data_IF_192196754850
#
_entry.id   IF_192196754850
#
_cell.length_a   1.000
_cell.length_b   1.000
_cell.length_c   1.000
_cell.angle_alpha   90.00
_cell.angle_beta   90.00
_cell.angle_gamma   90.00
#
_symmetry.space_group_name_H-M   'P 1'
#
loop_
_entity.id
_entity.type
_entity.pdbx_description
1 polymer ?
#
# COMPACT_ATOMS: atom_id res chain seq x y z
N UNK A 1 72.82 30.23 -18.65
CA UNK A 1 72.70 28.60 -19.07
C UNK A 1 71.70 28.20 -17.82
N UNK A 2 70.16 27.45 -18.25
CA UNK A 2 69.54 27.21 -17.28
C UNK A 2 69.61 25.66 -17.26
N UNK A 3 70.02 25.05 -15.84
CA UNK A 3 70.11 23.24 -16.34
C UNK A 3 68.84 22.80 -15.77
N UNK A 4 68.51 22.01 -16.49
CA UNK A 4 67.29 21.09 -16.53
C UNK A 4 67.60 20.68 -15.36
N UNK A 5 67.21 21.06 -14.01
CA UNK A 5 67.72 19.16 -12.93
C UNK A 5 66.60 18.38 -13.59
N UNK A 6 67.16 17.41 -13.90
CA UNK A 6 65.73 16.05 -14.04
C UNK A 6 66.17 15.62 -12.62
N UNK A 7 65.03 15.81 -12.06
CA UNK A 7 64.31 14.77 -10.58
C UNK A 7 63.73 13.67 -11.31
N UNK A 8 64.82 12.42 -10.75
CA UNK A 8 63.81 11.25 -11.44
C UNK A 8 62.58 11.13 -10.54
N UNK A 9 61.45 10.73 -11.51
CA UNK A 9 59.98 10.70 -11.00
C UNK A 9 60.39 9.72 -9.96
N UNK A 10 59.73 11.02 -8.43
CA UNK A 10 59.35 10.45 -7.21
C UNK A 10 58.86 8.82 -7.47
N UNK A 11 59.34 7.66 -7.04
CA UNK A 11 58.58 6.43 -7.20
C UNK A 11 57.50 6.37 -6.08
N UNK A 12 56.21 6.28 -6.62
CA UNK A 12 55.26 6.78 -5.36
C UNK A 12 54.92 5.51 -4.76
N UNK A 13 55.81 4.57 -4.99
CA UNK A 13 55.34 3.70 -4.09
C UNK A 13 56.75 2.51 -4.13
N UNK A 14 57.16 2.31 -3.34
CA UNK A 14 58.42 1.84 -2.92
C UNK A 14 58.75 0.27 -2.69
N UNK A 15 56.99 -0.10 -1.99
CA UNK A 15 56.55 -1.44 -1.51
C UNK A 15 56.24 -2.07 -3.23
N UNK A 16 55.21 -1.58 -3.87
CA UNK A 16 55.12 -1.96 -4.97
C UNK A 16 56.12 -2.05 -6.03
N UNK A 17 57.40 -0.99 -6.05
CA UNK A 17 58.38 -1.74 -6.56
C UNK A 17 59.43 -2.96 -6.39
N UNK A 18 59.18 -3.33 -4.74
CA UNK A 18 60.08 -4.48 -4.77
C UNK A 18 59.33 -5.69 -5.05
N UNK A 19 57.79 -5.58 -4.82
CA UNK A 19 56.76 -6.44 -5.28
C UNK A 19 57.36 -7.02 -7.00
N UNK A 20 57.25 -5.73 -7.52
CA UNK A 20 57.62 -6.09 -8.75
C UNK A 20 59.00 -6.51 -9.69
N UNK A 21 59.63 -6.54 -8.45
CA UNK A 21 61.39 -7.00 -8.12
C UNK A 21 61.40 -8.33 -8.72
N UNK A 22 61.24 -8.87 -9.76
CA UNK A 22 61.18 -10.34 -10.02
C UNK A 22 60.17 -10.79 -10.48
N UNK A 23 58.96 -9.86 -10.84
CA UNK A 23 57.74 -10.28 -11.58
C UNK A 23 58.30 -10.51 -12.93
N UNK A 24 57.96 -11.58 -13.97
CA UNK A 24 58.29 -12.16 -14.70
C UNK A 24 57.61 -12.31 -15.97
N UNK A 25 56.23 -12.84 -15.55
CA UNK A 25 54.84 -12.95 -15.86
C UNK A 25 53.49 -11.90 -15.81
N UNK A 26 52.51 -12.37 -16.13
CA UNK A 26 51.13 -11.41 -16.19
C UNK A 26 50.60 -11.68 -14.86
N UNK A 27 50.38 -12.68 -14.20
CA UNK A 27 49.86 -13.20 -13.52
C UNK A 27 50.68 -12.80 -11.96
N UNK A 28 51.95 -12.62 -12.06
CA UNK A 28 52.41 -12.20 -10.90
C UNK A 28 53.08 -10.90 -10.88
N UNK A 29 52.68 -9.69 -12.04
CA UNK A 29 52.63 -8.49 -12.32
C UNK A 29 51.32 -8.40 -11.30
N UNK A 30 50.37 -9.10 -11.73
CA UNK A 30 48.92 -8.47 -11.39
C UNK A 30 48.79 -8.69 -9.90
N UNK A 31 48.92 -9.92 -9.34
CA UNK A 31 49.39 -10.16 -7.81
C UNK A 31 50.38 -9.19 -7.30
N UNK A 32 51.20 -8.69 -7.66
CA UNK A 32 52.09 -7.76 -7.46
C UNK A 32 51.87 -6.47 -7.38
N UNK A 33 50.19 -5.92 -8.49
CA UNK A 33 49.51 -4.58 -8.24
C UNK A 33 49.05 -4.49 -7.35
N UNK A 34 48.04 -5.80 -7.29
CA UNK A 34 46.82 -6.06 -6.57
C UNK A 34 47.06 -6.57 -5.13
N UNK A 35 47.77 -6.46 -4.55
CA UNK A 35 48.06 -6.67 -2.74
C UNK A 35 47.17 -6.59 -2.21
N UNK A 36 46.23 -7.03 -1.67
CA UNK A 36 45.56 -7.15 -0.40
C UNK A 36 44.22 -6.70 -0.68
N UNK A 37 44.18 -6.60 -1.98
CA UNK A 37 42.89 -6.43 -2.82
C UNK A 37 41.62 -7.59 -3.08
N UNK A 38 42.58 -8.53 -2.95
CA UNK A 38 41.56 -9.66 -2.61
C UNK A 38 41.46 -10.77 -1.03
N UNK A 39 42.18 -9.63 -0.47
CA UNK A 39 42.64 -10.39 0.74
C UNK A 39 40.77 -9.40 1.69
N UNK A 40 40.35 -10.50 1.64
CA UNK A 40 38.65 -10.08 2.72
C UNK A 40 39.58 -9.57 4.16
N UNK A 41 38.95 -8.42 4.36
CA UNK A 41 39.72 -7.77 6.04
C UNK A 41 39.30 -8.94 7.24
N UNK A 42 39.99 -8.52 8.17
CA UNK A 42 39.84 -9.69 9.19
C UNK A 42 38.51 -10.10 10.26
N UNK A 43 37.78 -8.18 9.97
CA UNK A 43 36.31 -8.71 10.57
C UNK A 43 34.93 -9.44 9.08
N UNK A 44 35.98 -9.49 8.13
CA UNK A 44 34.82 -10.31 6.80
C UNK A 44 33.87 -11.10 7.81
N UNK A 45 34.51 -11.85 7.92
CA UNK A 45 33.79 -13.48 8.50
C UNK A 45 32.57 -12.87 9.15
N UNK A 46 32.95 -12.10 9.91
CA UNK A 46 32.12 -11.16 11.28
C UNK A 46 30.55 -10.68 10.59
N UNK A 47 31.34 -9.59 9.71
CA UNK A 47 30.37 -8.70 9.23
C UNK A 47 29.71 -9.15 7.98
N UNK A 48 30.22 -10.81 7.40
CA UNK A 48 29.05 -11.02 6.66
C UNK A 48 28.34 -12.25 7.25
N UNK A 49 28.42 -12.51 8.44
CA UNK A 49 27.39 -12.82 9.41
C UNK A 49 26.33 -12.28 9.97
N UNK A 50 26.82 -11.10 10.12
CA UNK A 50 25.75 -9.73 11.07
C UNK A 50 25.07 -9.79 9.95
N UNK A 51 25.44 -9.76 8.45
CA UNK A 51 24.95 -9.54 7.25
C UNK A 51 23.58 -10.38 7.09
N UNK A 52 24.13 -12.01 6.98
CA UNK A 52 22.89 -13.23 6.89
C UNK A 52 21.98 -13.20 8.05
N UNK A 53 22.56 -13.02 8.90
CA UNK A 53 21.58 -12.56 9.97
C UNK A 53 20.51 -11.64 9.78
N UNK A 54 20.67 -10.33 9.68
CA UNK A 54 20.27 -9.36 9.06
C UNK A 54 19.12 -9.43 7.76
N UNK A 55 19.97 -10.19 7.23
CA UNK A 55 19.04 -10.67 6.21
C UNK A 55 18.35 -11.77 5.85
N UNK A 56 18.36 -12.59 7.18
CA UNK A 56 16.79 -13.73 7.62
C UNK A 56 15.78 -12.87 8.43
N UNK A 57 16.28 -12.06 9.15
CA UNK A 57 15.54 -11.56 10.26
C UNK A 57 14.49 -10.85 9.02
N UNK A 58 14.77 -10.14 8.10
CA UNK A 58 14.07 -9.01 7.56
C UNK A 58 12.94 -10.05 6.37
N UNK A 59 13.63 -10.76 5.79
CA UNK A 59 12.91 -11.66 5.13
C UNK A 59 11.87 -12.30 5.56
N UNK A 60 12.20 -12.83 6.85
CA UNK A 60 11.18 -13.44 7.64
C UNK A 60 10.08 -12.06 8.74
N UNK A 61 10.39 -11.04 8.56
CA UNK A 61 9.30 -10.02 8.74
C UNK A 61 8.22 -10.02 7.69
N UNK A 62 9.01 -9.87 6.39
CA UNK A 62 8.39 -9.69 4.87
C UNK A 62 7.32 -11.00 4.46
N UNK A 63 7.51 -11.93 4.90
CA UNK A 63 6.62 -13.31 5.04
C UNK A 63 5.60 -12.50 6.09
N UNK A 64 5.80 -12.07 7.16
CA UNK A 64 4.54 -12.37 8.16
C UNK A 64 3.76 -10.37 7.37
N UNK A 65 4.41 -9.81 7.19
CA UNK A 65 3.79 -8.46 6.69
C UNK A 65 3.09 -8.84 5.18
N UNK A 66 3.76 -9.88 4.53
CA UNK A 66 3.18 -10.49 3.17
C UNK A 66 1.50 -11.05 3.74
N UNK A 67 1.86 -12.17 5.25
CA UNK A 67 0.57 -12.67 5.53
C UNK A 67 -0.25 -11.51 6.12
N UNK A 68 -0.29 -10.63 6.70
CA UNK A 68 -0.85 -9.43 7.14
C UNK A 68 -1.65 -8.58 5.98
N UNK A 69 -1.18 -8.30 4.78
CA UNK A 69 -1.53 -7.78 3.71
C UNK A 69 -2.59 -8.74 3.36
N UNK A 70 -2.54 -10.57 3.28
CA UNK A 70 -3.53 -11.20 2.38
C UNK A 70 -4.95 -10.82 3.19
N UNK A 71 -4.54 -11.24 4.67
CA UNK A 71 -5.86 -10.37 5.42
C UNK A 71 -6.28 -9.33 5.20
N UNK A 72 -5.41 -8.46 5.70
CA UNK A 72 -5.99 -7.21 5.32
C UNK A 72 -7.48 -7.31 3.68
N UNK A 73 -6.28 -7.36 2.74
CA UNK A 73 -7.26 -7.74 1.54
C UNK A 73 -8.14 -8.45 1.42
N UNK A 74 -8.59 -9.55 2.56
CA UNK A 74 -9.85 -10.62 2.29
C UNK A 74 -10.65 -9.62 3.23
N UNK A 75 -10.19 -9.20 4.16
CA UNK A 75 -10.96 -8.10 5.08
C UNK A 75 -12.31 -7.02 4.28
N UNK A 76 -10.86 -6.00 3.77
CA UNK A 76 -11.49 -5.46 2.93
C UNK A 76 -12.62 -5.69 1.35
N UNK A 77 -12.39 -6.81 0.85
CA UNK A 77 -13.29 -7.61 -0.10
C UNK A 77 -14.81 -7.72 0.83
N UNK A 78 -14.54 -8.45 1.73
CA UNK A 78 -15.59 -8.89 2.98
C UNK A 78 -16.38 -7.67 3.00
N UNK A 79 -15.31 -6.29 3.51
CA UNK A 79 -16.61 -5.07 4.16
C UNK A 79 -17.01 -4.63 2.40
N UNK A 80 -16.27 -4.45 1.68
CA UNK A 80 -17.16 -4.51 0.25
C UNK A 80 -18.04 -4.78 -0.48
N UNK A 81 -18.33 -6.35 0.14
CA UNK A 81 -19.43 -6.82 -0.27
C UNK A 81 -20.25 -6.21 0.39
N UNK A 82 -20.41 -6.80 1.77
CA UNK A 82 -21.42 -5.84 2.67
C UNK A 82 -22.03 -4.60 2.47
N UNK A 83 -20.99 -3.77 2.13
CA UNK A 83 -21.31 -2.35 1.98
C UNK A 83 -22.09 -2.45 0.55
N UNK A 84 -21.99 -3.27 -0.30
CA UNK A 84 -23.00 -2.91 -1.36
C UNK A 84 -24.30 -3.65 -1.14
N UNK A 85 -24.48 -5.13 -0.35
CA UNK A 85 -25.50 -5.22 0.46
C UNK A 85 -26.58 -4.47 0.80
N UNK A 86 -25.95 -3.90 1.71
CA UNK A 86 -26.33 -2.73 2.30
C UNK A 86 -26.76 -1.68 1.27
N UNK A 87 -26.22 -1.21 0.86
CA UNK A 87 -26.69 -0.31 0.22
C UNK A 87 -27.82 -0.63 -1.03
N UNK A 88 -27.76 -2.21 -1.51
CA UNK A 88 -28.99 -2.18 -2.57
C UNK A 88 -29.91 -2.76 -1.51
N UNK A 89 -30.26 -3.49 -0.34
CA UNK A 89 -31.10 -3.11 0.34
C UNK A 89 -32.13 -1.82 1.26
N UNK A 90 -30.89 -0.98 1.45
CA UNK A 90 -31.11 0.56 1.72
C UNK A 90 -32.00 1.13 0.48
N UNK A 91 -31.50 1.14 -0.95
CA UNK A 91 -32.21 1.38 -2.28
C UNK A 91 -33.48 0.48 -2.40
N UNK A 92 -33.49 -0.43 -2.56
CA UNK A 92 -34.80 -1.18 -2.32
C UNK A 92 -35.93 -0.50 -1.44
N UNK A 93 -35.62 -0.41 0.06
CA UNK A 93 -36.74 0.06 1.14
C UNK A 93 -36.98 1.87 0.91
N UNK A 94 -36.11 2.49 -0.06
CA UNK A 94 -35.81 3.87 -0.25
C UNK A 94 -37.57 4.10 -1.39
N UNK A 95 -37.51 3.20 -2.54
CA UNK A 95 -38.04 3.07 -3.60
C UNK A 95 -39.19 2.55 -3.32
N UNK A 96 -39.45 1.30 -1.85
CA UNK A 96 -40.50 1.03 -1.38
C UNK A 96 -41.42 2.13 -0.84
N UNK A 97 -40.73 2.94 0.13
CA UNK A 97 -41.08 4.39 0.52
C UNK A 97 -41.45 5.26 -0.07
N UNK A 98 -41.17 5.35 -1.21
CA UNK A 98 -41.57 6.52 -2.32
C UNK A 98 -42.75 6.46 -3.01
N UNK A 99 -42.74 4.61 -3.30
CA UNK A 99 -43.88 4.15 -3.98
C UNK A 99 -45.11 4.24 -2.87
N UNK A 100 -45.11 4.00 -1.68
CA UNK A 100 -46.12 4.36 -0.48
C UNK A 100 -46.34 5.51 -0.19
N UNK A 101 -45.69 6.57 -0.48
CA UNK A 101 -45.84 7.96 -0.86
C UNK A 101 -46.66 8.31 -1.74
N UNK A 102 -46.51 8.14 -3.03
CA UNK A 102 -46.61 8.65 -4.11
C UNK A 102 -48.18 7.52 -3.95
N UNK A 103 -48.59 6.37 -3.85
CA UNK A 103 -50.12 6.16 -3.69
C UNK A 103 -50.66 6.63 -2.49
N UNK A 104 -50.17 7.31 -1.58
CA UNK A 104 -50.98 7.78 -0.57
C UNK A 104 -51.14 9.28 -0.93
N UNK A 105 -50.62 10.08 -1.60
CA UNK A 105 -50.56 11.40 -2.61
C UNK A 105 -51.63 11.05 -3.36
N UNK A 106 -51.66 10.32 -4.49
CA UNK A 106 -52.78 9.90 -5.35
C UNK A 106 -54.30 9.84 -4.88
N UNK A 107 -54.22 9.03 -3.76
CA UNK A 107 -55.15 8.43 -2.47
C UNK A 107 -56.01 9.46 -2.11
N UNK A 108 -55.00 10.59 -1.65
CA UNK A 108 -55.64 11.73 -1.07
C UNK A 108 -56.35 12.72 -2.37
N UNK A 109 -55.65 12.42 -3.48
CA UNK A 109 -56.15 13.56 -4.10
C UNK A 109 -57.16 12.63 -5.00
N UNK A 110 -57.56 11.89 -5.26
CA UNK A 110 -58.64 10.97 -5.70
C UNK A 110 -60.07 11.34 -4.82
N UNK A 111 -59.33 10.84 -3.12
CA UNK A 111 -60.49 11.10 -2.36
C UNK A 111 -60.85 12.99 -2.47
N UNK A 112 -59.99 13.81 -2.14
CA UNK A 112 -60.29 15.12 -2.55
C UNK A 112 -61.22 15.79 -3.94
N UNK A 113 -60.88 14.99 -5.20
CA UNK A 113 -61.38 15.15 -6.18
C UNK A 113 -63.48 14.27 -6.05
N UNK A 114 -63.28 13.04 -5.49
CA UNK A 114 -64.96 13.05 -4.95
C UNK A 114 -65.41 13.59 -3.66
N UNK A 115 -64.76 14.81 -3.22
CA UNK A 115 -65.18 15.02 -2.33
C UNK A 115 -65.68 16.63 -2.67
N UNK A 116 -65.05 17.06 -3.97
CA UNK A 116 -65.70 18.16 -4.79
C UNK A 116 -66.58 18.12 -5.91
N UNK A 117 -66.72 16.70 -5.94
CA UNK A 117 -67.98 16.13 -7.04
C UNK A 117 -69.25 15.61 -6.09
N UNK A 118 -69.15 15.28 -4.96
CA UNK A 118 -70.38 14.64 -3.95
C UNK A 118 -70.11 15.60 -2.47
N UNK A 119 -69.94 16.61 -2.22
CA UNK A 119 -69.81 16.73 -0.62
C UNK A 119 -70.35 15.97 0.31
N UNK A 120 -71.80 16.08 0.17
CA UNK A 120 -72.62 15.00 1.45
C UNK A 120 -71.96 13.69 1.75
N UNK A 121 -71.59 13.09 0.64
CA UNK A 121 -70.74 11.71 1.28
C UNK A 121 -69.57 11.85 2.11
N UNK A 122 -68.80 13.03 1.94
CA UNK A 122 -67.56 12.76 2.68
C UNK A 122 -67.79 13.16 4.44
N UNK A 123 -68.53 13.02 5.14
CA UNK A 123 -68.34 13.10 6.14
C UNK A 123 -67.92 12.25 6.90
N UNK A 124 -67.31 11.33 6.77
CA UNK A 124 -66.75 9.81 7.24
C UNK A 124 -65.50 9.42 7.18
N UNK A 125 -64.63 10.36 6.30
CA UNK A 125 -63.59 10.03 6.46
C UNK A 125 -62.67 10.46 7.00
N UNK A 126 -62.49 10.89 8.43
CA UNK A 126 -61.47 11.35 9.02
C UNK A 126 -59.99 10.74 8.91
N UNK A 127 -58.99 11.62 8.57
CA UNK A 127 -57.34 10.91 8.42
C UNK A 127 -57.16 10.38 9.92
N UNK A 128 -56.40 9.41 10.03
CA UNK A 128 -56.20 8.73 11.69
C UNK A 128 -54.83 9.53 11.18
N UNK A 129 -54.66 10.91 11.72
CA UNK A 129 -53.50 11.45 12.34
C UNK A 129 -52.86 11.53 13.59
N UNK A 130 -51.79 10.56 13.92
CA UNK A 130 -51.90 9.99 14.78
C UNK A 130 -50.69 9.61 15.46
N UNK A 131 -49.16 8.70 14.40
CA UNK A 131 -48.14 8.44 15.40
C UNK A 131 -46.94 9.44 14.98
N UNK A 132 -46.98 10.28 15.65
CA UNK A 132 -45.52 11.29 15.50
C UNK A 132 -45.33 11.95 16.87
N UNK A 133 -45.49 11.29 17.89
CA UNK A 133 -44.73 12.01 19.45
C UNK A 133 -44.65 10.38 20.26
N UNK A 134 -43.70 10.01 19.82
CA UNK A 134 -42.77 9.42 21.72
C UNK A 134 -41.49 9.49 21.38
N UNK A 135 -40.42 10.20 21.42
CA UNK A 135 -39.12 10.31 21.97
C UNK A 135 -38.95 10.21 23.61
#
# INVERSE_FOLDING_TARGET
MVGLVRCPPLRVDSDLDRRLDGADDLDTIVYAVAHGANTPPASWDTEMEILRVDVRYHRDQLRECEAWLYKETDLRRQAESLCTLVSTERNMAVDEARALRARTRRGVSSSCARCCVAPEECRYHRPLEGWDREI
#
